data_IF_634288022026
#
_entry.id   IF_634288022026
#
_cell.length_a   1.000
_cell.length_b   1.000
_cell.length_c   1.000
_cell.angle_alpha   90.00
_cell.angle_beta   90.00
_cell.angle_gamma   90.00
#
_symmetry.space_group_name_H-M   'P 1'
#
loop_
_entity.id
_entity.type
_entity.pdbx_description
1 polymer ?
#
# COMPACT_ATOMS: atom_id res chain seq x y z
N UNK A 1 -2.20 -10.01 -21.39
CA UNK A 1 -3.66 -10.09 -22.31
C UNK A 1 -5.27 -9.90 -21.87
N UNK A 2 -5.99 -8.95 -22.57
CA UNK A 2 -7.21 -8.87 -21.96
C UNK A 2 -8.08 -10.24 -22.07
N UNK A 3 -8.92 -10.32 -20.50
CA UNK A 3 -9.68 -11.96 -20.09
C UNK A 3 -11.02 -11.34 -20.17
N UNK A 4 -11.18 -10.03 -19.87
CA UNK A 4 -12.88 -9.82 -20.06
C UNK A 4 -13.09 -8.26 -20.09
N UNK A 5 -13.58 -8.20 -20.63
CA UNK A 5 -14.72 -6.65 -21.03
C UNK A 5 -16.32 -6.47 -20.74
N UNK A 6 -16.49 -5.81 -19.55
CA UNK A 6 -18.12 -6.26 -19.33
C UNK A 6 -19.20 -5.06 -20.23
N UNK A 7 -18.51 -4.32 -20.82
CA UNK A 7 -19.43 -2.81 -20.91
C UNK A 7 -19.06 -3.24 -23.03
N UNK A 8 -19.89 -2.54 -23.23
CA UNK A 8 -20.03 -2.18 -25.07
C UNK A 8 -20.32 -0.68 -25.12
N UNK A 9 -20.13 0.06 -25.86
CA UNK A 9 -20.30 1.19 -26.76
C UNK A 9 -21.69 1.52 -26.41
N UNK A 10 -21.91 2.76 -25.84
CA UNK A 10 -23.32 3.30 -25.28
C UNK A 10 -23.93 3.21 -23.86
N UNK A 11 -22.92 1.86 -23.36
CA UNK A 11 -23.47 1.53 -21.96
C UNK A 11 -22.93 2.35 -21.07
N UNK A 12 -23.78 2.66 -19.93
CA UNK A 12 -23.43 3.32 -18.69
C UNK A 12 -22.82 2.56 -17.77
N UNK A 13 -22.00 2.79 -17.07
CA UNK A 13 -21.03 2.29 -15.49
C UNK A 13 -20.76 2.97 -14.27
N UNK A 14 -21.62 2.49 -13.99
CA UNK A 14 -21.52 2.73 -12.12
C UNK A 14 -20.18 3.32 -11.52
N UNK A 15 -20.18 3.98 -10.75
CA UNK A 15 -18.89 4.19 -9.81
C UNK A 15 -18.26 3.06 -9.09
N UNK A 16 -17.13 2.49 -9.46
CA UNK A 16 -16.78 1.32 -8.59
C UNK A 16 -17.07 -0.12 -10.07
N UNK A 17 -17.84 0.20 -10.60
CA UNK A 17 -18.17 -1.21 -11.37
C UNK A 17 -17.04 -1.46 -11.79
N UNK A 18 -16.69 -3.03 -12.49
CA UNK A 18 -15.51 -3.81 -13.23
C UNK A 18 -15.96 -3.38 -14.41
N UNK A 19 -14.59 -2.95 -15.58
CA UNK A 19 -15.43 -2.47 -16.84
C UNK A 19 -14.07 -3.72 -17.07
N UNK A 20 -13.39 -3.68 -17.01
CA UNK A 20 -12.49 -5.44 -17.81
C UNK A 20 -11.14 -5.80 -16.51
N UNK A 21 -11.00 -7.02 -17.38
CA UNK A 21 -10.03 -7.64 -16.39
C UNK A 21 -8.72 -8.13 -17.50
N UNK A 22 -8.10 -8.01 -17.05
CA UNK A 22 -6.32 -8.65 -17.56
C UNK A 22 -6.44 -9.69 -17.57
N UNK A 23 -5.26 -10.49 -17.97
CA UNK A 23 -4.89 -11.83 -17.35
C UNK A 23 -3.91 -11.73 -16.12
N UNK A 24 -4.21 -11.79 -14.95
CA UNK A 24 -3.29 -12.24 -13.94
C UNK A 24 -2.75 -13.43 -13.07
N UNK A 25 -3.24 -14.60 -14.41
CA UNK A 25 -2.39 -16.00 -14.36
C UNK A 25 -0.69 -15.66 -13.67
N UNK A 26 -0.01 -14.95 -14.28
CA UNK A 26 1.17 -15.06 -13.65
C UNK A 26 1.68 -13.99 -12.76
N UNK A 27 0.25 -13.53 -12.30
CA UNK A 27 0.54 -12.56 -11.12
C UNK A 27 0.27 -13.29 -9.54
N UNK A 28 -0.67 -14.47 -9.89
CA UNK A 28 -1.28 -15.18 -8.36
C UNK A 28 -0.64 -16.22 -7.77
N UNK A 29 0.36 -16.75 -8.79
CA UNK A 29 1.59 -17.16 -8.08
C UNK A 29 2.57 -16.56 -7.36
N UNK A 30 3.05 -15.66 -8.08
CA UNK A 30 3.77 -14.93 -6.83
C UNK A 30 3.02 -14.12 -5.61
N UNK A 31 1.78 -13.84 -5.33
CA UNK A 31 1.28 -13.13 -4.21
C UNK A 31 1.12 -14.30 -3.59
N UNK A 32 1.00 -15.73 -3.54
CA UNK A 32 1.02 -17.38 -2.75
C UNK A 32 1.80 -17.45 -2.44
N UNK A 33 3.41 -16.75 -3.20
CA UNK A 33 4.75 -17.05 -2.53
C UNK A 33 4.96 -16.17 -1.90
N UNK A 34 4.90 -14.47 -1.67
CA UNK A 34 4.45 -13.52 -0.32
C UNK A 34 3.98 -13.96 0.14
N UNK A 35 2.53 -14.56 0.60
CA UNK A 35 2.08 -15.24 1.57
C UNK A 35 2.66 -16.24 2.71
N UNK A 36 3.23 -16.96 1.56
CA UNK A 36 4.37 -17.93 2.08
C UNK A 36 5.72 -17.40 3.17
N UNK A 37 5.69 -16.30 2.26
CA UNK A 37 7.17 -15.52 2.75
C UNK A 37 6.72 -15.34 4.27
N UNK A 38 5.42 -14.91 4.18
CA UNK A 38 4.70 -14.05 5.55
C UNK A 38 4.38 -15.02 6.90
N UNK A 39 4.07 -15.96 6.45
CA UNK A 39 3.87 -17.48 7.44
C UNK A 39 5.11 -17.76 7.75
N UNK A 40 5.81 -17.76 6.59
CA UNK A 40 7.55 -18.01 7.20
C UNK A 40 7.74 -17.55 8.38
N UNK A 41 7.88 -15.99 8.26
CA UNK A 41 8.52 -14.45 9.14
C UNK A 41 7.49 -14.66 10.12
N UNK A 42 5.94 -15.31 10.13
CA UNK A 42 5.44 -14.85 11.57
C UNK A 42 5.90 -16.43 12.08
N UNK A 43 5.76 -17.56 11.64
CA UNK A 43 6.03 -18.89 12.14
C UNK A 43 7.57 -18.33 13.24
N UNK A 44 8.80 -17.46 12.46
CA UNK A 44 10.23 -17.48 13.17
C UNK A 44 9.85 -16.53 13.92
N UNK A 45 9.44 -15.27 13.82
CA UNK A 45 9.00 -14.41 15.22
C UNK A 45 8.49 -15.48 16.14
N UNK A 46 7.47 -16.43 15.99
CA UNK A 46 6.80 -16.93 17.01
C UNK A 46 7.47 -17.77 18.17
N UNK A 47 8.69 -18.44 17.08
CA UNK A 47 9.50 -19.83 17.97
C UNK A 47 10.60 -18.61 19.03
N UNK A 48 10.91 -17.34 18.33
CA UNK A 48 11.55 -15.76 18.79
C UNK A 48 11.08 -15.56 20.41
N UNK A 49 9.78 -15.54 19.91
CA UNK A 49 8.67 -15.34 21.47
C UNK A 49 8.99 -16.53 22.38
N UNK A 50 8.48 -17.09 21.86
CA UNK A 50 8.79 -18.76 22.46
C UNK A 50 9.56 -18.83 23.27
N UNK A 51 10.57 -18.28 23.33
CA UNK A 51 12.24 -18.69 23.82
C UNK A 51 12.32 -20.20 23.56
N UNK A 52 13.23 -20.48 24.97
CA UNK A 52 13.75 -21.96 25.47
C UNK A 52 12.54 -22.87 25.32
N UNK A 53 12.69 -24.28 25.09
CA UNK A 53 11.37 -25.49 25.43
C UNK A 53 11.38 -25.16 26.74
N UNK A 54 10.37 -25.88 27.49
CA UNK A 54 9.79 -25.88 28.97
C UNK A 54 10.84 -27.19 29.32
N UNK A 55 11.02 -28.11 28.38
CA UNK A 55 11.68 -29.28 28.53
C UNK A 55 13.06 -28.91 28.63
N UNK A 56 13.88 -28.22 28.27
CA UNK A 56 15.47 -27.55 28.57
C UNK A 56 15.66 -27.00 29.99
N UNK A 57 14.36 -25.80 29.79
CA UNK A 57 14.73 -25.52 31.55
C UNK A 57 14.49 -26.48 32.63
N UNK A 58 13.92 -27.32 32.43
CA UNK A 58 13.54 -28.25 33.44
C UNK A 58 14.67 -28.91 33.50
N UNK A 59 15.10 -29.17 32.18
CA UNK A 59 17.06 -29.99 32.32
C UNK A 59 17.71 -29.27 33.20
N UNK A 60 17.89 -28.20 32.65
CA UNK A 60 18.88 -27.35 33.49
C UNK A 60 18.33 -26.72 35.06
N UNK A 61 17.06 -27.20 35.58
CA UNK A 61 16.94 -27.18 37.15
C UNK A 61 17.81 -28.36 37.89
N UNK A 62 17.53 -29.70 37.17
CA UNK A 62 17.91 -30.68 37.40
C UNK A 62 19.26 -30.56 37.60
N UNK A 63 19.99 -30.39 36.77
CA UNK A 63 21.93 -30.16 36.64
C UNK A 63 21.88 -28.64 37.89
N UNK A 64 21.21 -27.77 37.95
CA UNK A 64 21.60 -27.20 39.01
C UNK A 64 21.28 -28.02 40.67
N UNK A 65 20.28 -28.62 40.71
CA UNK A 65 19.96 -29.36 41.63
C UNK A 65 20.78 -30.53 42.43
N UNK A 66 21.25 -31.14 41.16
CA UNK A 66 22.43 -32.35 41.25
C UNK A 66 23.90 -31.65 41.80
N UNK A 67 24.03 -30.34 40.99
CA UNK A 67 25.70 -29.62 41.03
C UNK A 67 25.14 -28.82 42.81
N UNK A 68 24.12 -28.65 42.80
CA UNK A 68 23.98 -28.22 44.54
C UNK A 68 23.84 -28.86 45.61
N UNK A 69 23.41 -29.98 45.04
CA UNK A 69 23.73 -31.44 45.83
C UNK A 69 25.69 -31.86 46.37
N UNK A 70 26.29 -31.81 45.37
CA UNK A 70 27.48 -31.81 44.80
C UNK A 70 28.16 -30.84 45.68
N UNK A 71 28.13 -29.53 45.33
CA UNK A 71 29.27 -28.27 46.69
C UNK A 71 28.33 -28.00 48.53
N UNK A 72 27.36 -29.08 48.11
CA UNK A 72 27.18 -29.65 49.95
C UNK A 72 27.84 -30.77 50.04
N UNK A 73 27.84 -31.71 49.13
CA UNK A 73 29.15 -32.53 49.80
C UNK A 73 30.21 -32.06 50.14
N UNK A 74 30.67 -31.54 48.92
CA UNK A 74 31.91 -30.80 49.08
C UNK A 74 32.67 -30.04 50.12
N UNK A 75 31.43 -29.42 50.30
CA UNK A 75 31.94 -27.93 51.45
C UNK A 75 31.60 -28.91 52.86
N UNK A 76 30.63 -30.21 52.90
CA UNK A 76 31.00 -30.88 54.40
C UNK A 76 32.19 -31.17 54.36
N UNK A 77 32.80 -32.44 53.31
CA UNK A 77 34.38 -32.77 53.70
C UNK A 77 35.18 -31.56 53.72
N UNK A 78 35.05 -30.72 53.20
CA UNK A 78 36.16 -29.52 53.23
C UNK A 78 36.11 -29.44 54.88
N UNK A 79 35.21 -28.96 55.24
CA UNK A 79 34.50 -28.49 56.95
C UNK A 79 34.74 -29.67 57.89
N UNK A 80 34.76 -30.80 57.64
CA UNK A 80 35.53 -32.22 58.16
C UNK A 80 36.80 -32.00 58.57
N UNK A 81 37.37 -32.06 57.57
CA UNK A 81 38.93 -31.97 57.72
C UNK A 81 39.56 -30.65 57.54
N UNK A 82 39.38 -29.99 57.89
CA UNK A 82 39.77 -28.62 58.04
C UNK A 82 39.55 -28.63 60.31
N UNK A 83 38.65 -29.53 60.62
CA UNK A 83 38.41 -29.23 61.94
C UNK A 83 39.10 -30.47 62.69
N UNK A 84 39.67 -31.26 61.92
CA UNK A 84 40.93 -32.42 62.33
C UNK A 84 42.49 -31.80 62.72
N UNK A 85 42.40 -32.35 64.32
CA UNK A 85 43.99 -31.74 65.01
C UNK A 85 45.21 -32.02 63.59
N UNK A 86 46.01 -30.59 63.28
CA UNK A 86 46.78 -30.89 62.47
C UNK A 86 48.19 -31.34 62.98
N UNK A 87 48.42 -32.47 62.44
CA UNK A 87 49.75 -33.20 62.79
C UNK A 87 50.81 -33.85 62.11
N UNK A 88 49.68 -33.52 60.55
CA UNK A 88 50.69 -34.29 59.19
C UNK A 88 50.46 -33.08 58.11
N UNK A 89 52.22 -33.04 57.54
CA UNK A 89 52.15 -32.38 55.85
C UNK A 89 51.35 -33.07 55.22
N UNK A 90 50.65 -34.21 55.12
CA UNK A 90 50.09 -34.94 54.09
C UNK A 90 48.25 -34.42 54.49
N UNK A 91 48.17 -33.74 55.55
CA UNK A 91 46.58 -33.10 56.36
C UNK A 91 46.33 -31.76 55.62
N UNK A 92 48.40 -30.94 55.46
CA UNK A 92 47.22 -29.94 54.37
C UNK A 92 47.67 -29.73 53.08
N UNK A 93 47.55 -30.96 52.37
CA UNK A 93 47.92 -30.87 51.12
C UNK A 93 46.46 -31.68 50.78
N UNK A 94 45.62 -32.77 51.55
CA UNK A 94 44.00 -32.83 51.86
C UNK A 94 43.04 -31.80 51.31
N UNK A 95 43.75 -31.03 52.39
CA UNK A 95 42.79 -29.24 52.35
C UNK A 95 42.75 -29.01 51.45
N UNK A 96 44.16 -28.59 50.59
CA UNK A 96 43.99 -27.90 49.84
C UNK A 96 43.52 -28.62 48.34
N UNK A 97 43.49 -30.07 48.35
CA UNK A 97 42.85 -30.60 47.19
C UNK A 97 41.37 -30.24 47.27
N UNK A 98 40.61 -30.98 48.85
CA UNK A 98 39.19 -30.67 48.88
C UNK A 98 38.40 -28.63 48.83
N UNK A 99 39.54 -28.20 49.25
CA UNK A 99 39.31 -26.63 48.91
C UNK A 99 39.23 -26.12 47.69
N UNK A 100 39.86 -26.91 46.69
CA UNK A 100 39.83 -26.67 45.04
C UNK A 100 38.69 -27.70 45.01
N UNK A 101 38.33 -28.54 45.27
CA UNK A 101 36.92 -29.22 44.62
C UNK A 101 35.67 -28.78 45.50
N UNK A 102 35.89 -27.62 46.34
CA UNK A 102 34.99 -27.13 46.98
C UNK A 102 34.26 -25.73 45.87
N UNK A 103 35.89 -25.25 45.06
CA UNK A 103 36.05 -24.37 44.47
C UNK A 103 35.30 -24.47 43.45
N UNK A 104 35.39 -25.83 42.78
CA UNK A 104 35.21 -26.17 41.40
C UNK A 104 33.30 -26.32 41.67
N UNK A 105 32.94 -27.14 42.55
CA UNK A 105 31.44 -27.42 42.73
C UNK A 105 31.18 -26.11 42.70
N UNK A 106 31.46 -25.24 43.31
CA UNK A 106 30.86 -23.74 43.51
C UNK A 106 30.59 -23.11 42.30
N UNK A 107 31.91 -23.09 41.42
CA UNK A 107 31.77 -22.85 40.56
C UNK A 107 30.57 -23.37 39.12
N UNK A 108 30.81 -24.59 39.27
CA UNK A 108 29.55 -25.18 38.61
C UNK A 108 28.53 -24.91 38.70
N UNK A 109 27.80 -24.44 39.90
CA UNK A 109 26.69 -24.44 40.78
C UNK A 109 26.34 -22.75 40.21
N UNK A 110 27.27 -21.62 39.84
CA UNK A 110 26.85 -20.62 39.59
C UNK A 110 26.90 -20.14 37.95
N UNK A 111 27.83 -21.36 37.17
CA UNK A 111 27.48 -21.44 35.76
C UNK A 111 26.53 -21.60 35.34
N UNK A 112 25.66 -23.03 36.23
CA UNK A 112 23.91 -23.38 36.26
C UNK A 112 22.79 -22.11 36.38
N UNK A 113 23.03 -21.74 37.17
CA UNK A 113 22.30 -20.46 38.04
C UNK A 113 22.36 -19.36 36.55
N UNK A 114 23.75 -18.85 36.20
CA UNK A 114 23.10 -17.75 35.54
C UNK A 114 23.07 -18.48 33.82
N UNK A 115 23.54 -19.95 33.55
CA UNK A 115 22.49 -20.38 32.25
C UNK A 115 20.79 -20.33 32.49
N UNK A 116 20.38 -20.88 33.85
CA UNK A 116 19.01 -20.31 33.87
C UNK A 116 18.70 -19.21 34.15
N UNK A 117 19.23 -18.68 34.50
CA UNK A 117 18.98 -17.22 34.42
C UNK A 117 18.79 -16.64 32.58
N UNK A 118 19.73 -17.05 31.89
CA UNK A 118 19.45 -16.64 30.04
C UNK A 118 18.48 -16.85 30.07
N UNK A 119 18.85 -18.67 30.46
CA UNK A 119 17.34 -19.07 29.90
C UNK A 119 15.51 -18.39 30.08
N UNK A 120 15.75 -18.21 31.15
CA UNK A 120 14.34 -17.52 31.61
C UNK A 120 13.88 -16.09 31.19
N UNK A 121 15.22 -15.43 30.57
CA UNK A 121 15.54 -14.02 29.96
C UNK A 121 14.95 -14.38 29.30
N UNK A 122 14.82 -14.96 28.11
CA UNK A 122 14.48 -15.09 26.74
C UNK A 122 15.31 -14.43 25.44
N UNK A 123 14.85 -14.40 24.60
CA UNK A 123 15.37 -13.68 23.54
C UNK A 123 15.21 -12.36 23.85
N UNK A 124 16.16 -11.86 23.46
CA UNK A 124 17.31 -10.25 23.65
C UNK A 124 15.87 -9.10 23.03
N UNK A 125 16.19 -7.73 23.47
CA UNK A 125 15.21 -7.22 22.51
C UNK A 125 15.46 -6.72 21.64
N UNK A 126 16.93 -6.43 21.04
CA UNK A 126 17.50 -6.92 19.49
C UNK A 126 17.02 -7.73 18.75
N UNK A 127 16.57 -8.83 19.01
CA UNK A 127 16.22 -10.53 18.41
C UNK A 127 14.75 -10.64 18.37
N UNK A 128 13.89 -10.10 19.41
CA UNK A 128 12.22 -9.66 19.23
C UNK A 128 12.30 -8.60 18.07
N UNK A 129 12.82 -7.14 17.91
CA UNK A 129 13.19 -6.23 17.18
C UNK A 129 12.96 -6.80 15.68
N UNK A 130 14.41 -7.36 15.37
CA UNK A 130 14.07 -7.72 14.44
C UNK A 130 13.60 -9.18 13.49
N UNK A 131 12.91 -9.76 14.20
CA UNK A 131 11.98 -10.85 14.21
C UNK A 131 10.53 -9.82 13.60
N UNK A 132 10.21 -8.79 14.44
CA UNK A 132 9.04 -7.79 14.65
C UNK A 132 9.14 -7.30 13.05
N UNK A 133 10.36 -6.87 12.68
CA UNK A 133 10.55 -6.22 11.52
C UNK A 133 11.06 -7.05 10.03
N UNK A 134 11.08 -8.27 10.32
CA UNK A 134 10.70 -9.46 9.46
C UNK A 134 9.66 -9.94 8.86
N UNK A 135 8.58 -9.56 9.55
CA UNK A 135 7.56 -9.90 9.47
C UNK A 135 6.45 -8.28 8.88
N UNK A 136 6.86 -7.59 9.36
CA UNK A 136 6.40 -5.81 9.21
C UNK A 136 7.32 -5.77 7.32
N UNK A 137 8.23 -6.35 7.32
CA UNK A 137 8.98 -6.74 5.89
C UNK A 137 7.86 -7.04 4.68
N UNK A 138 7.65 -9.01 5.38
CA UNK A 138 7.04 -9.73 4.57
C UNK A 138 5.81 -8.87 4.40
N UNK A 139 4.91 -8.29 5.30
CA UNK A 139 3.56 -7.97 5.18
C UNK A 139 3.29 -6.89 4.07
N UNK A 140 4.40 -5.77 3.72
CA UNK A 140 4.21 -4.85 3.15
C UNK A 140 4.62 -5.38 1.28
N UNK A 141 5.68 -6.55 1.50
CA UNK A 141 5.55 -7.41 0.16
C UNK A 141 4.52 -8.22 -0.43
N UNK A 142 3.73 -8.64 0.37
CA UNK A 142 1.83 -8.72 0.55
C UNK A 142 1.46 -7.74 -0.29
N UNK A 143 1.23 -6.45 0.87
CA UNK A 143 0.55 -5.63 0.19
C UNK A 143 1.17 -5.24 -1.03
N UNK A 144 2.05 -5.33 -1.36
CA UNK A 144 2.55 -4.56 -2.88
C UNK A 144 2.00 -5.21 -3.76
N UNK A 145 2.01 -6.26 -3.79
CA UNK A 145 1.58 -7.49 -4.67
C UNK A 145 0.57 -7.63 -4.64
N UNK A 146 -0.78 -7.06 -3.76
CA UNK A 146 -1.77 -6.89 -3.89
C UNK A 146 -2.38 -5.80 -4.64
N UNK A 147 -1.66 -4.92 -4.62
CA UNK A 147 -1.81 -3.64 -5.07
C UNK A 147 -1.45 -3.41 -6.37
N UNK A 148 -0.41 -4.57 -6.86
CA UNK A 148 0.04 -4.82 -8.43
C UNK A 148 -1.28 -5.89 -9.17
N UNK A 149 -1.68 -6.46 -8.41
CA UNK A 149 -2.75 -7.46 -8.91
C UNK A 149 -4.04 -6.60 -8.73
N UNK A 150 -4.45 -5.71 -8.25
CA UNK A 150 -5.52 -4.44 -8.25
C UNK A 150 -5.77 -4.00 -9.70
N UNK A 151 -3.96 -3.48 -10.70
CA UNK A 151 -4.09 -3.14 -11.66
C UNK A 151 -4.58 -3.98 -12.82
N UNK A 152 -4.93 -5.20 -12.48
CA UNK A 152 -5.47 -5.91 -13.39
C UNK A 152 -6.67 -5.89 -13.67
N UNK A 153 -7.71 -5.25 -13.05
CA UNK A 153 -9.05 -4.81 -12.39
C UNK A 153 -9.14 -3.67 -12.93
N UNK A 154 -9.75 -2.94 -14.16
CA UNK A 154 -9.87 -1.50 -14.20
C UNK A 154 -11.43 -1.92 -13.77
N UNK A 155 -11.44 -0.33 -13.49
CA UNK A 155 -12.93 -0.03 -12.35
C UNK A 155 -12.91 1.10 -12.95
N UNK A 156 -14.09 1.80 -12.85
CA UNK A 156 -14.89 2.93 -12.81
C UNK A 156 -14.57 4.10 -11.75
N UNK A 157 -13.90 5.14 -11.89
CA UNK A 157 -13.59 5.94 -10.44
C UNK A 157 -14.89 6.81 -10.14
N UNK A 158 -16.03 6.68 -11.26
CA UNK A 158 -16.75 7.41 -11.40
C UNK A 158 -18.44 7.26 -12.15
N UNK A 159 -19.17 7.53 -12.44
CA UNK A 159 -20.97 7.25 -13.19
C UNK A 159 -20.48 8.01 -14.50
N UNK A 160 -20.34 6.81 -15.73
CA UNK A 160 -19.50 7.62 -16.97
C UNK A 160 -20.00 6.59 -17.93
N UNK A 161 -20.25 6.99 -18.99
CA UNK A 161 -20.96 6.30 -20.37
C UNK A 161 -19.69 5.72 -21.77
N UNK A 162 -19.93 4.96 -21.57
CA UNK A 162 -18.65 4.15 -22.72
C UNK A 162 -18.50 5.15 -24.38
N UNK A 163 -17.80 5.79 -24.17
CA UNK A 163 -17.62 6.25 -26.16
C UNK A 163 -17.13 5.08 -26.60
N UNK A 164 -16.25 4.46 -26.12
CA UNK A 164 -15.24 3.34 -27.23
C UNK A 164 -14.53 2.13 -26.78
N UNK A 165 -15.04 1.40 -27.01
CA UNK A 165 -13.78 0.14 -27.34
C UNK A 165 -13.03 -0.62 -27.85
N UNK A 166 -12.25 0.43 -28.34
CA UNK A 166 -11.12 -0.25 -29.17
C UNK A 166 -10.35 -1.71 -28.87
N UNK A 167 -10.55 -2.41 -28.07
CA UNK A 167 -10.22 -3.65 -27.91
C UNK A 167 -10.74 -4.76 -27.95
N UNK A 168 -10.53 -6.21 -27.95
CA UNK A 168 -11.03 -7.21 -27.40
C UNK A 168 -10.82 -8.27 -26.90
N UNK A 169 -11.57 -9.04 -26.34
CA UNK A 169 -11.22 -10.06 -25.67
C UNK A 169 -10.09 -11.45 -25.95
N UNK A 170 -9.27 -11.57 -25.20
CA UNK A 170 -7.96 -12.40 -25.66
C UNK A 170 -6.95 -11.64 -26.46
N UNK A 171 -7.11 -10.64 -26.58
CA UNK A 171 -6.02 -9.17 -27.08
C UNK A 171 -4.73 -9.15 -26.15
N UNK A 172 -3.61 -8.75 -26.95
CA UNK A 172 -2.15 -8.37 -26.07
C UNK A 172 -2.51 -7.16 -26.03
N UNK A 173 -2.34 -6.23 -25.35
CA UNK A 173 -2.68 -4.65 -25.17
C UNK A 173 -1.10 -4.60 -24.35
N UNK A 174 -0.74 -3.41 -25.27
CA UNK A 174 0.45 -2.91 -24.50
C UNK A 174 0.20 -1.92 -23.79
N UNK A 175 1.72 -2.03 -23.05
CA UNK A 175 1.18 -0.69 -21.72
C UNK A 175 1.25 0.47 -22.12
N UNK A 176 -0.14 1.01 -21.68
CA UNK A 176 0.03 2.49 -21.89
C UNK A 176 -1.45 2.56 -22.86
N UNK A 177 -1.68 1.69 -23.41
CA UNK A 177 -2.66 1.48 -24.57
C UNK A 177 -4.41 1.98 -23.98
N UNK A 178 -4.97 2.27 -24.77
CA UNK A 178 -6.37 2.62 -24.42
C UNK A 178 -7.40 1.42 -24.56
N UNK A 179 -7.57 1.15 -23.61
CA UNK A 179 -8.65 -0.27 -23.30
C UNK A 179 -9.70 -0.05 -23.50
N UNK A 180 -10.56 1.36 -23.16
CA UNK A 180 -12.00 1.87 -23.03
C UNK A 180 -11.60 3.41 -23.06
N UNK A 181 -12.62 4.16 -23.59
CA UNK A 181 -12.69 5.23 -23.43
C UNK A 181 -13.82 6.04 -22.81
N UNK A 182 -14.18 6.43 -22.03
CA UNK A 182 -15.57 6.84 -21.25
C UNK A 182 -15.49 8.43 -21.31
N UNK A 183 -17.25 8.92 -21.09
CA UNK A 183 -17.17 10.36 -20.91
C UNK A 183 -18.00 9.83 -19.66
N UNK A 184 -17.98 11.22 -18.94
CA UNK A 184 -19.00 12.09 -18.11
C UNK A 184 -19.82 12.48 -18.53
N UNK A 185 -21.33 11.65 -19.36
CA UNK A 185 -22.37 12.80 -20.04
C UNK A 185 -23.21 13.23 -18.71
N UNK A 186 -23.12 12.98 -17.62
CA UNK A 186 -23.87 13.67 -16.65
C UNK A 186 -23.60 15.16 -16.60
N UNK A 187 -22.25 15.82 -16.94
CA UNK A 187 -21.99 17.32 -16.59
C UNK A 187 -21.31 17.43 -18.09
N UNK A 188 -21.83 17.70 -19.19
CA UNK A 188 -21.17 18.24 -20.07
C UNK A 188 -20.64 19.74 -20.15
N UNK A 189 -19.53 19.80 -21.06
CA UNK A 189 -18.98 21.23 -21.09
C UNK A 189 -18.92 21.41 -22.49
N UNK A 190 -19.00 22.92 -23.01
CA UNK A 190 -18.92 23.07 -24.34
C UNK A 190 -17.69 24.31 -23.67
N UNK A 191 -16.83 24.59 -24.74
CA UNK A 191 -15.44 25.35 -24.48
C UNK A 191 -15.65 26.28 -26.05
N UNK A 192 -15.73 27.51 -25.44
CA UNK A 192 -16.03 28.71 -26.84
C UNK A 192 -15.01 29.98 -26.35
N UNK A 193 -14.36 29.94 -27.63
CA UNK A 193 -13.51 30.95 -28.22
C UNK A 193 -14.02 32.09 -27.83
N UNK A 194 -13.71 32.95 -26.91
CA UNK A 194 -13.84 34.35 -27.04
C UNK A 194 -13.36 35.66 -27.51
N UNK A 195 -13.16 36.50 -28.56
CA UNK A 195 -12.10 37.52 -28.85
C UNK A 195 -11.82 38.36 -27.65
N UNK A 196 -10.64 38.06 -27.65
CA UNK A 196 -9.93 39.09 -26.45
C UNK A 196 -10.83 40.61 -26.00
N UNK A 197 -11.23 41.55 -27.44
CA UNK A 197 -12.48 42.80 -26.70
C UNK A 197 -13.42 42.33 -26.15
N UNK A 198 -13.64 40.68 -26.24
CA UNK A 198 -15.13 40.85 -25.79
C UNK A 198 -14.94 39.70 -24.08
N UNK A 199 -14.02 40.24 -23.83
CA UNK A 199 -13.94 39.35 -22.39
C UNK A 199 -14.18 40.86 -21.40
N UNK A 200 -14.36 41.64 -21.65
CA UNK A 200 -14.93 42.57 -20.52
C UNK A 200 -15.85 42.37 -20.19
N UNK A 201 -15.81 41.96 -18.39
CA UNK A 201 -17.35 41.88 -18.04
C UNK A 201 -17.49 40.13 -17.99
N UNK A 202 -17.04 39.48 -18.44
CA UNK A 202 -17.01 37.90 -18.54
C UNK A 202 -16.14 37.16 -16.99
N UNK A 203 -17.45 36.56 -15.79
CA UNK A 203 -16.57 36.18 -15.33
C UNK A 203 -16.85 34.62 -14.65
N UNK A 204 -16.39 33.94 -13.50
CA UNK A 204 -16.88 32.21 -13.72
C UNK A 204 -18.18 32.77 -12.95
N UNK A 205 -19.10 31.88 -12.61
CA UNK A 205 -20.39 32.09 -12.35
C UNK A 205 -21.59 32.77 -13.15
N UNK A 206 -20.97 33.11 -14.29
CA UNK A 206 -22.22 33.94 -15.05
C UNK A 206 -22.97 33.04 -16.17
N UNK A 207 -24.33 33.43 -15.96
CA UNK A 207 -25.44 32.17 -16.99
C UNK A 207 -24.76 32.75 -18.25
N UNK A 208 -24.92 30.97 -18.91
CA UNK A 208 -25.15 31.42 -20.51
C UNK A 208 -26.15 30.34 -21.10
N UNK A 209 -26.40 30.94 -22.13
CA UNK A 209 -27.49 30.33 -23.06
C UNK A 209 -26.78 29.26 -23.83
N UNK A 210 -26.45 28.39 -24.15
CA UNK A 210 -25.82 26.67 -25.21
C UNK A 210 -26.82 26.94 -26.24
N UNK A 211 -26.70 27.08 -27.23
CA UNK A 211 -27.37 26.45 -28.67
C UNK A 211 -26.36 25.37 -29.12
N UNK A 212 -26.73 23.97 -30.01
CA UNK A 212 -26.68 23.47 -30.75
C UNK A 212 -27.04 23.23 -31.98
N UNK A 213 -27.16 23.17 -32.99
CA UNK A 213 -27.48 22.93 -33.91
C UNK A 213 -28.80 21.81 -34.39
N UNK A 214 -28.52 20.88 -33.20
CA UNK A 214 -29.48 19.57 -33.11
C UNK A 214 -30.80 19.73 -32.35
N UNK A 215 -30.44 20.90 -31.34
CA UNK A 215 -31.94 21.32 -30.79
C UNK A 215 -32.15 22.33 -30.85
N UNK A 216 -33.88 22.44 -30.92
CA UNK A 216 -34.33 23.80 -30.74
C UNK A 216 -34.59 24.63 -29.46
N UNK A 217 -34.31 24.28 -28.48
CA UNK A 217 -34.24 24.51 -27.32
C UNK A 217 -32.68 24.82 -26.82
N UNK A 218 -32.56 26.59 -26.28
CA UNK A 218 -30.85 26.72 -25.40
C UNK A 218 -30.79 25.52 -24.73
N UNK A 219 -30.48 25.41 -23.80
CA UNK A 219 -29.67 24.86 -22.76
C UNK A 219 -28.90 25.76 -21.82
N UNK A 220 -29.69 25.44 -20.52
CA UNK A 220 -29.02 26.79 -19.46
C UNK A 220 -27.42 26.04 -18.75
N UNK A 221 -26.52 27.19 -18.91
CA UNK A 221 -25.38 26.71 -18.53
C UNK A 221 -24.36 27.98 -17.41
N UNK A 222 -23.52 27.66 -17.10
CA UNK A 222 -22.71 28.86 -16.34
C UNK A 222 -21.08 28.50 -16.69
N UNK A 223 -20.66 29.84 -16.60
CA UNK A 223 -19.15 30.03 -16.98
C UNK A 223 -18.14 29.31 -15.54
N UNK A 224 -17.54 28.37 -16.24
CA UNK A 224 -17.16 27.30 -15.17
C UNK A 224 -15.60 27.90 -15.06
N UNK A 225 -15.08 27.95 -16.14
CA UNK A 225 -13.60 28.08 -16.13
C UNK A 225 -13.41 29.76 -17.66
N UNK A 226 -12.17 30.45 -17.23
CA UNK A 226 -11.78 31.00 -18.01
C UNK A 226 -9.95 30.64 -18.15
N UNK A 227 -9.54 30.40 -19.68
CA UNK A 227 -8.36 30.30 -19.35
C UNK A 227 -7.57 31.29 -19.19
N UNK A 228 -6.52 31.68 -18.51
CA UNK A 228 -5.72 32.64 -18.26
C UNK A 228 -4.72 33.01 -19.30
N UNK A 229 -4.69 32.04 -20.64
CA UNK A 229 -3.72 32.48 -21.52
C UNK A 229 -4.80 32.49 -22.47
N UNK A 230 -4.21 33.36 -23.81
CA UNK A 230 -4.62 33.48 -24.92
C UNK A 230 -3.99 32.50 -26.12
N UNK A 231 -5.16 32.08 -26.52
CA UNK A 231 -4.43 30.99 -27.86
C UNK A 231 -5.20 31.13 -29.32
N UNK A 232 -4.74 31.20 -30.43
CA UNK A 232 -4.84 31.32 -32.00
C UNK A 232 -6.07 30.47 -32.37
N UNK A 233 -6.56 31.83 -33.02
CA UNK A 233 -8.36 30.72 -33.04
C UNK A 233 -7.77 29.37 -33.61
N UNK A 234 -8.34 28.00 -33.30
CA UNK A 234 -8.23 27.02 -34.29
C UNK A 234 -8.79 27.33 -35.63
N UNK A 235 -7.37 26.27 -36.53
CA UNK A 235 -7.52 26.78 -38.00
C UNK A 235 -9.08 26.06 -38.64
N UNK A 236 -9.85 25.11 -37.39
CA UNK A 236 -10.67 24.62 -38.22
C UNK A 236 -12.58 25.61 -38.04
N UNK A 237 -12.23 26.54 -37.83
CA UNK A 237 -13.54 27.88 -37.68
C UNK A 237 -13.25 28.36 -39.20
N UNK A 238 -13.83 27.74 -40.40
CA UNK A 238 -13.67 28.71 -42.08
C UNK A 238 -14.25 29.42 -41.38
N UNK A 239 -13.43 30.50 -42.09
CA UNK A 239 -13.97 32.03 -42.30
C UNK A 239 -12.69 32.27 -43.03
N UNK A 240 -12.71 32.72 -44.19
CA UNK A 240 -11.79 33.22 -45.61
C UNK A 240 -11.34 35.01 -45.00
N UNK A 241 -12.20 35.78 -43.85
CA UNK A 241 -12.23 37.04 -43.76
C UNK A 241 -11.48 37.14 -41.93
N UNK A 242 -11.12 36.80 -41.56
CA UNK A 242 -10.63 37.12 -40.19
C UNK A 242 -9.16 37.06 -40.35
N UNK A 243 -8.53 38.13 -40.11
CA UNK A 243 -7.16 38.31 -39.21
C UNK A 243 -6.78 37.30 -37.78
N UNK A 244 -5.97 36.50 -37.93
CA UNK A 244 -5.64 35.83 -35.86
C UNK A 244 -5.96 36.78 -35.22
N UNK A 245 -7.49 36.44 -34.49
CA UNK A 245 -7.50 37.49 -33.44
C UNK A 245 -6.87 36.49 -32.26
N UNK A 246 -6.35 36.96 -31.16
CA UNK A 246 -6.38 36.10 -30.47
C UNK A 246 -7.60 35.67 -28.76
N UNK A 247 -7.99 34.81 -29.04
CA UNK A 247 -8.97 34.71 -28.69
C UNK A 247 -8.91 33.67 -26.89
N UNK A 248 -9.41 33.55 -25.95
CA UNK A 248 -9.41 33.17 -25.01
C UNK A 248 -10.33 32.05 -24.51
N UNK A 249 -10.51 30.81 -24.06
CA UNK A 249 -11.07 29.86 -24.22
C UNK A 249 -12.13 29.68 -23.08
N UNK A 250 -13.44 29.66 -22.83
CA UNK A 250 -14.58 29.95 -21.80
C UNK A 250 -15.20 28.78 -21.90
N UNK A 251 -14.79 28.00 -21.01
CA UNK A 251 -15.59 26.41 -20.59
C UNK A 251 -16.61 27.06 -20.08
N UNK A 252 -17.66 26.84 -20.18
CA UNK A 252 -19.31 26.45 -20.20
C UNK A 252 -19.57 25.79 -19.59
N UNK A 253 -20.08 25.02 -18.21
CA UNK A 253 -20.96 24.10 -18.04
C UNK A 253 -22.46 24.21 -18.37
N UNK A 254 -22.60 22.85 -18.72
CA UNK A 254 -24.41 23.38 -19.25
C UNK A 254 -25.06 21.94 -18.10
N UNK A 255 -25.99 22.38 -18.02
CA UNK A 255 -27.35 21.62 -17.41
C UNK A 255 -28.15 20.54 -18.64
N UNK A 256 -27.78 19.31 -18.74
CA UNK A 256 -28.16 18.63 -19.74
C UNK A 256 -28.95 17.10 -19.04
N UNK A 257 -30.05 17.21 -18.02
CA UNK A 257 -30.38 16.15 -17.15
C UNK A 257 -30.88 14.92 -17.96
N UNK A 258 -31.18 15.44 -19.30
CA UNK A 258 -31.76 14.46 -20.07
C UNK A 258 -30.86 13.40 -21.23
N UNK A 259 -29.85 14.06 -20.71
CA UNK A 259 -28.40 13.49 -21.27
C UNK A 259 -28.59 13.40 -23.09
N UNK A 260 -29.47 14.66 -23.87
CA UNK A 260 -29.53 14.74 -24.86
C UNK A 260 -27.94 15.51 -25.93
N UNK A 261 -27.13 16.06 -25.22
CA UNK A 261 -25.70 16.62 -25.56
C UNK A 261 -24.45 15.44 -25.96
N UNK A 262 -23.91 15.84 -27.50
CA UNK A 262 -23.32 14.49 -27.77
C UNK A 262 -21.93 15.15 -27.93
N UNK A 263 -20.85 14.36 -27.37
CA UNK A 263 -19.47 14.98 -27.44
C UNK A 263 -19.17 15.09 -28.61
N UNK A 264 -18.02 16.08 -29.02
CA UNK A 264 -17.57 16.72 -30.54
C UNK A 264 -18.90 17.49 -31.08
N UNK A 265 -20.07 17.50 -30.61
CA UNK A 265 -20.87 18.59 -31.75
C UNK A 265 -20.65 19.84 -31.39
N UNK A 266 -20.72 20.97 -32.47
CA UNK A 266 -20.35 22.15 -32.54
C UNK A 266 -21.46 22.58 -31.44
N UNK A 267 -21.34 24.01 -31.07
CA UNK A 267 -22.13 24.67 -29.95
C UNK A 267 -21.83 26.35 -30.24
N UNK A 268 -22.54 26.84 -29.81
CA UNK A 268 -22.71 28.58 -29.41
C UNK A 268 -22.98 28.53 -27.84
N UNK A 269 -22.57 29.48 -27.68
CA UNK A 269 -22.91 30.16 -26.44
C UNK A 269 -23.10 31.43 -26.08
N UNK A 270 -24.22 32.40 -25.83
CA UNK A 270 -24.43 33.45 -25.25
C UNK A 270 -24.34 33.66 -23.94
N UNK A 271 -23.75 34.77 -23.58
CA UNK A 271 -23.39 34.95 -22.34
C UNK A 271 -24.57 36.05 -21.90
N UNK A 272 -24.92 36.40 -20.61
CA UNK A 272 -25.97 37.19 -19.80
C UNK A 272 -24.43 37.99 -19.19
N UNK A 273 -24.96 39.17 -19.65
CA UNK A 273 -23.86 40.25 -19.00
C UNK A 273 -24.60 41.23 -18.44
N UNK A 274 -24.42 40.99 -16.90
CA UNK A 274 -25.13 42.28 -16.31
C UNK A 274 -24.85 44.10 -16.42
N UNK A 275 -25.83 44.26 -16.83
CA UNK A 275 -26.06 45.48 -17.59
C UNK A 275 -25.50 46.21 -18.77
N UNK A 276 -26.05 46.60 -19.47
CA UNK A 276 -25.83 47.12 -20.95
C UNK A 276 -27.78 47.73 -21.17
#
# INVERSE_FOLDING_TARGET
QLREIRFDRGDVVEEGALIAVLDDTAELPILLAREADLARARANAALVYAGPRVEEVRSTMAELDGARAALREARANLDRHRNLPEEAATARSLVSELDAAYAQSKAQVRMLQERLKQMRKGARPEELAAADAAVTAAEAAVDAEKERLALYSLQSSERVTVLDVPVRVGEVVAAGATVITVADTTHPYVDVFVPQQDLSGLRVGIAAKVRVDAEADAFEGEIEHIAPTTEFTPRFLFSTRERPNLVVRVRVRVADPEERLHAGVPAFADFELEGT
#
